data_IF_444322133640
#
_entry.id   IF_444322133640
#
_cell.length_a   1.000
_cell.length_b   1.000
_cell.length_c   1.000
_cell.angle_alpha   90.00
_cell.angle_beta   90.00
_cell.angle_gamma   90.00
#
_symmetry.space_group_name_H-M   'P 1'
#
loop_
_entity.id
_entity.type
_entity.pdbx_description
1 polymer ?
#
# COMPACT_ATOMS: atom_id res chain seq x y z
N UNK A 1 -13.12 0.49 21.71
CA UNK A 1 -13.65 1.33 20.60
C UNK A 1 -13.32 2.42 21.86
N UNK A 2 -13.36 2.59 22.91
CA UNK A 2 -12.50 4.07 23.73
C UNK A 2 -10.76 4.20 23.26
N UNK A 3 -9.79 3.15 23.08
CA UNK A 3 -8.43 3.46 22.84
C UNK A 3 -8.27 3.86 21.50
N UNK A 4 -8.74 3.59 19.94
CA UNK A 4 -9.35 4.23 19.05
C UNK A 4 -10.04 5.77 19.15
N UNK A 5 -10.63 5.79 19.95
CA UNK A 5 -11.22 7.33 20.19
C UNK A 5 -9.83 8.47 20.54
N UNK A 6 -9.58 7.78 21.79
CA UNK A 6 -8.60 8.37 23.17
C UNK A 6 -7.11 8.73 22.24
N UNK A 7 -7.05 7.67 21.10
CA UNK A 7 -5.53 7.87 19.98
C UNK A 7 -6.37 8.64 19.37
N UNK A 8 -7.07 8.89 18.80
CA UNK A 8 -7.36 9.89 17.50
C UNK A 8 -7.69 11.71 18.86
N UNK A 9 -8.31 11.50 19.56
CA UNK A 9 -8.10 12.65 20.54
C UNK A 9 -6.60 13.19 20.54
N UNK A 10 -5.64 12.16 20.92
CA UNK A 10 -4.24 12.30 21.86
C UNK A 10 -4.14 13.12 19.51
N UNK A 11 -3.85 12.53 18.84
CA UNK A 11 -3.26 12.92 17.55
C UNK A 11 -3.81 14.00 17.20
N UNK A 12 -5.22 14.46 17.42
CA UNK A 12 -5.46 15.75 17.20
C UNK A 12 -5.15 17.24 18.00
N UNK A 13 -4.57 16.50 19.40
CA UNK A 13 -4.45 17.46 20.53
C UNK A 13 -2.50 17.85 20.14
N UNK A 14 -1.78 17.08 19.66
CA UNK A 14 -0.79 17.35 19.35
C UNK A 14 -0.43 17.74 17.88
N UNK A 15 -1.06 17.95 16.67
CA UNK A 15 -1.46 18.78 16.03
C UNK A 15 -1.52 19.99 15.88
N UNK A 16 -2.55 20.58 16.40
CA UNK A 16 -3.37 21.14 16.76
C UNK A 16 -2.02 22.34 17.98
N UNK A 17 -1.50 21.85 18.77
CA UNK A 17 0.05 21.94 19.54
C UNK A 17 0.99 22.62 18.70
N UNK A 18 0.66 21.71 17.57
CA UNK A 18 2.20 21.75 16.50
C UNK A 18 2.03 22.34 15.47
N UNK A 19 0.92 23.46 15.28
CA UNK A 19 0.30 23.92 14.56
C UNK A 19 0.22 23.42 12.81
N UNK A 20 0.29 22.48 12.96
CA UNK A 20 0.13 21.47 11.60
C UNK A 20 -1.21 21.53 10.53
N UNK A 21 -1.52 22.50 9.36
CA UNK A 21 -2.84 22.41 9.20
C UNK A 21 -3.39 21.01 8.39
N UNK A 22 -2.12 19.93 8.41
CA UNK A 22 -2.60 18.70 7.48
C UNK A 22 -2.73 17.45 8.77
N UNK A 23 -3.08 18.29 10.34
CA UNK A 23 -3.52 17.51 11.21
C UNK A 23 -5.67 17.35 11.39
N UNK A 24 -5.81 18.73 10.80
CA UNK A 24 -6.91 19.13 10.68
C UNK A 24 -7.36 18.14 9.85
N UNK A 25 -6.97 17.77 8.58
CA UNK A 25 -7.24 17.28 7.63
C UNK A 25 -7.30 15.42 7.66
N UNK A 26 -6.35 15.00 8.40
CA UNK A 26 -6.39 13.93 9.42
C UNK A 26 -7.20 13.40 10.13
N UNK A 27 -8.15 14.69 10.72
CA UNK A 27 -9.29 14.56 11.67
C UNK A 27 -10.57 14.12 10.89
N UNK A 28 -10.26 15.06 9.93
CA UNK A 28 -11.67 14.99 8.78
C UNK A 28 -11.64 13.47 8.29
N UNK A 29 -10.48 12.36 7.81
CA UNK A 29 -10.75 11.30 7.60
C UNK A 29 -10.72 10.18 8.73
N UNK A 30 -10.41 10.61 10.05
CA UNK A 30 -10.58 9.77 11.29
C UNK A 30 -11.87 9.66 11.81
N UNK A 31 -12.79 11.27 11.20
CA UNK A 31 -14.01 11.10 11.35
C UNK A 31 -15.15 10.26 10.28
N UNK A 32 -14.57 9.88 9.68
CA UNK A 32 -15.27 9.35 8.23
C UNK A 32 -14.68 7.44 8.65
N UNK A 33 -13.73 7.23 9.38
CA UNK A 33 -13.77 6.23 9.83
C UNK A 33 -14.80 5.79 11.38
N UNK A 34 -14.57 7.08 12.13
CA UNK A 34 -15.71 6.48 13.10
C UNK A 34 -17.28 6.20 12.95
N UNK A 35 -17.29 6.94 12.05
CA UNK A 35 -18.66 6.57 10.73
C UNK A 35 -18.58 4.83 10.59
N UNK A 36 -17.86 4.49 10.21
CA UNK A 36 -17.49 2.99 9.94
C UNK A 36 -18.05 2.01 11.67
N UNK A 37 -17.42 2.36 12.67
CA UNK A 37 -17.53 2.16 13.85
C UNK A 37 -19.04 2.47 14.09
N UNK A 38 -20.03 3.01 13.53
CA UNK A 38 -21.16 2.60 13.92
C UNK A 38 -22.16 2.03 13.81
N UNK A 39 -21.99 1.48 12.62
CA UNK A 39 -22.35 0.41 12.07
C UNK A 39 -21.68 -0.64 12.66
N UNK A 40 -22.74 -1.49 13.33
CA UNK A 40 -22.54 -2.70 14.26
C UNK A 40 -21.94 -3.93 12.64
N UNK A 41 -22.90 -4.10 12.11
CA UNK A 41 -22.50 -5.14 10.48
C UNK A 41 -21.42 -4.67 9.68
N UNK A 42 -20.83 -3.37 9.83
CA UNK A 42 -19.77 -3.32 8.89
C UNK A 42 -18.48 -3.26 10.02
N UNK A 43 -18.10 -3.06 10.91
CA UNK A 43 -17.94 -3.67 12.22
C UNK A 43 -17.04 -5.09 12.26
N UNK A 44 -18.60 -5.75 12.22
CA UNK A 44 -18.36 -7.65 11.81
C UNK A 44 -17.12 -7.86 10.68
N UNK A 45 -17.51 -7.27 9.52
CA UNK A 45 -17.05 -7.07 7.85
C UNK A 45 -15.68 -6.97 8.16
N UNK A 46 -15.21 -5.50 9.13
CA UNK A 46 -13.64 -4.63 9.40
C UNK A 46 -13.06 -6.50 10.20
N UNK A 47 -13.87 -6.51 11.44
CA UNK A 47 -13.38 -7.52 11.76
C UNK A 47 -12.83 -8.84 11.24
N UNK A 48 -13.50 -9.70 10.70
CA UNK A 48 -13.63 -10.96 10.07
C UNK A 48 -12.29 -10.22 9.05
N UNK A 49 -12.44 -9.19 7.86
CA UNK A 49 -11.38 -8.42 7.27
C UNK A 49 -9.73 -8.78 8.44
N UNK A 50 -9.42 -8.12 9.47
CA UNK A 50 -8.45 -8.27 10.30
C UNK A 50 -8.13 -9.48 10.58
N UNK A 51 -9.11 -10.12 11.05
CA UNK A 51 -9.15 -11.75 11.53
C UNK A 51 -8.63 -12.53 10.31
N UNK A 52 -8.62 -11.99 8.72
CA UNK A 52 -8.00 -13.03 7.57
C UNK A 52 -6.70 -12.38 7.22
N UNK A 53 -6.22 -11.00 7.45
CA UNK A 53 -4.56 -10.66 7.22
C UNK A 53 -3.67 -11.42 8.00
N UNK A 54 -3.81 -12.09 8.83
CA UNK A 54 -2.87 -13.06 9.48
C UNK A 54 -2.23 -14.27 8.68
N UNK A 55 -3.58 -14.90 8.65
CA UNK A 55 -3.43 -16.03 7.86
C UNK A 55 -2.97 -15.91 6.97
N UNK A 56 -2.89 -14.19 5.75
CA UNK A 56 -3.00 -13.94 3.96
C UNK A 56 -1.45 -13.86 4.27
N UNK A 57 -0.97 -13.31 5.55
CA UNK A 57 0.97 -12.88 5.68
C UNK A 57 1.61 -14.08 5.25
N UNK A 58 1.28 -15.23 5.31
CA UNK A 58 1.92 -16.05 5.05
C UNK A 58 2.15 -16.53 3.46
N UNK A 59 0.65 -16.14 2.57
CA UNK A 59 1.22 -16.45 1.56
C UNK A 59 1.59 -14.90 0.70
N UNK A 60 1.71 -13.90 1.08
CA UNK A 60 1.78 -12.61 0.98
C UNK A 60 3.69 -12.64 0.79
N UNK A 61 4.01 -13.60 2.00
CA UNK A 61 5.58 -13.91 2.00
C UNK A 61 5.84 -14.56 0.63
N UNK A 62 5.24 -15.32 0.56
CA UNK A 62 5.97 -16.65 -0.65
C UNK A 62 5.82 -15.46 -1.88
N UNK A 63 4.53 -15.07 -2.37
CA UNK A 63 4.23 -14.02 -3.13
C UNK A 63 5.30 -12.90 -3.21
N UNK A 64 5.40 -12.69 -2.15
CA UNK A 64 6.74 -11.60 -2.27
C UNK A 64 8.56 -11.91 -2.42
N UNK A 65 8.52 -13.07 -1.96
CA UNK A 65 10.00 -14.25 -3.06
C UNK A 65 10.03 -14.58 -3.93
N UNK A 66 8.59 -14.49 -4.89
CA UNK A 66 8.47 -15.06 -6.01
C UNK A 66 9.10 -13.54 -6.62
N UNK A 67 8.02 -12.75 -6.41
CA UNK A 67 8.44 -10.99 -6.99
C UNK A 67 10.18 -10.52 -7.02
N UNK A 68 10.61 -10.88 -5.91
CA UNK A 68 12.22 -10.95 -5.98
C UNK A 68 13.07 -11.80 -6.39
N UNK A 69 12.69 -13.05 -6.95
CA UNK A 69 13.38 -14.24 -7.79
C UNK A 69 13.10 -13.47 -9.39
N UNK A 70 12.43 -12.74 -9.17
CA UNK A 70 11.82 -12.53 -10.86
C UNK A 70 11.94 -11.04 -11.05
N UNK A 71 12.37 -10.24 -10.01
CA UNK A 71 12.69 -9.24 -10.03
C UNK A 71 14.57 -8.78 -10.34
N UNK A 72 15.33 -9.95 -9.71
CA UNK A 72 16.56 -10.24 -9.70
C UNK A 72 16.64 -10.36 -11.45
N UNK A 73 15.82 -11.29 -11.57
CA UNK A 73 16.57 -12.25 -12.88
C UNK A 73 15.93 -11.13 -14.42
N UNK A 74 14.89 -10.00 -14.02
CA UNK A 74 14.43 -9.01 -14.92
C UNK A 74 15.27 -7.87 -14.56
N UNK A 75 16.01 -8.00 -14.08
CA UNK A 75 17.34 -6.78 -13.73
C UNK A 75 18.07 -6.98 -14.61
N UNK A 76 18.27 -8.66 -14.98
CA UNK A 76 19.86 -9.09 -15.49
C UNK A 76 19.01 -9.15 -16.72
N UNK A 77 18.22 -9.48 -17.38
CA UNK A 77 17.87 -9.59 -18.65
C UNK A 77 16.94 -8.31 -19.31
N UNK A 78 16.41 -7.41 -18.89
CA UNK A 78 15.55 -5.82 -18.94
C UNK A 78 16.30 -4.79 -18.68
N UNK A 79 17.62 -4.58 -18.09
CA UNK A 79 18.18 -3.59 -17.88
C UNK A 79 19.22 -2.97 -18.84
N UNK A 80 19.70 -3.84 -19.97
CA UNK A 80 19.92 -3.25 -21.14
C UNK A 80 18.82 -2.81 -22.31
N UNK A 81 17.98 -3.41 -22.34
CA UNK A 81 16.68 -2.80 -23.23
C UNK A 81 16.45 -1.71 -23.19
N UNK A 82 16.01 -1.32 -24.55
CA UNK A 82 15.73 0.43 -25.40
C UNK A 82 14.68 0.62 -24.26
N UNK A 83 14.06 1.28 -23.83
CA UNK A 83 12.58 1.57 -23.44
C UNK A 83 12.15 3.26 -24.24
N UNK A 84 11.21 3.32 -24.33
CA UNK A 84 10.44 4.70 -24.62
C UNK A 84 10.85 5.29 -23.80
N UNK A 85 10.21 6.86 -24.13
CA UNK A 85 10.20 7.88 -22.74
C UNK A 85 9.51 7.55 -21.91
N UNK A 86 7.95 7.08 -21.76
CA UNK A 86 7.11 6.09 -20.79
C UNK A 86 7.39 5.52 -19.79
N UNK A 87 7.92 4.57 -20.37
CA UNK A 87 8.59 3.76 -19.34
C UNK A 87 9.37 3.73 -18.34
N UNK A 88 10.24 4.91 -18.99
CA UNK A 88 11.53 4.82 -18.24
C UNK A 88 10.67 5.75 -16.75
N UNK A 89 9.92 6.07 -16.80
CA UNK A 89 9.33 7.11 -15.36
C UNK A 89 8.36 6.01 -14.78
N UNK A 90 7.82 5.32 -15.32
CA UNK A 90 6.56 4.33 -14.40
C UNK A 90 7.00 2.74 -14.02
N UNK A 91 7.60 2.36 -14.68
CA UNK A 91 7.82 0.65 -15.11
C UNK A 91 9.16 0.33 -15.65
N UNK A 92 10.14 0.40 -14.89
CA UNK A 92 11.66 -0.07 -15.53
C UNK A 92 12.21 -1.19 -14.72
N UNK A 93 13.22 -1.88 -15.30
CA UNK A 93 13.90 -2.37 -14.98
C UNK A 93 15.12 -2.43 -14.39
N UNK A 94 15.48 -0.97 -14.51
CA UNK A 94 17.65 -0.77 -14.35
C UNK A 94 17.94 -1.06 -12.74
N UNK A 95 16.92 -0.92 -11.61
CA UNK A 95 17.49 -1.21 -10.48
C UNK A 95 16.19 -2.34 -9.82
N UNK A 96 17.03 -3.08 -8.87
CA UNK A 96 15.91 -3.84 -7.95
C UNK A 96 14.71 -3.53 -7.46
N UNK A 97 14.94 -2.38 -6.90
CA UNK A 97 13.31 -1.74 -6.26
C UNK A 97 12.46 -1.08 -7.27
N UNK A 98 12.68 -0.89 -8.43
CA UNK A 98 12.13 -0.47 -9.82
C UNK A 98 11.43 -1.77 -10.24
N UNK A 99 12.05 -2.44 -10.51
CA UNK A 99 11.66 -4.10 -10.54
C UNK A 99 10.99 -4.66 -10.02
N UNK A 100 10.63 -4.69 -8.49
CA UNK A 100 9.78 -4.83 -7.93
C UNK A 100 8.66 -4.29 -7.55
N UNK A 101 8.83 -3.13 -8.13
CA UNK A 101 7.30 -2.03 -8.00
C UNK A 101 6.51 -2.26 -9.21
N UNK A 102 7.47 -2.31 -10.29
CA UNK A 102 7.17 -2.69 -11.54
C UNK A 102 6.34 -4.28 -11.85
N UNK A 103 6.65 -5.15 -11.42
CA UNK A 103 6.22 -6.78 -11.18
C UNK A 103 4.97 -6.68 -10.24
N UNK A 104 5.49 -5.94 -9.22
CA UNK A 104 3.80 -5.81 -7.86
C UNK A 104 2.89 -5.42 -9.04
N UNK A 105 3.11 -4.09 -9.90
CA UNK A 105 2.31 -3.38 -10.54
C UNK A 105 1.74 -4.09 -11.37
N UNK A 106 2.18 -5.00 -12.42
CA UNK A 106 1.93 -6.14 -13.46
C UNK A 106 1.10 -6.86 -12.87
N UNK A 107 1.58 -7.22 -11.34
CA UNK A 107 0.94 -8.55 -11.14
C UNK A 107 -1.12 -8.32 -10.35
N UNK A 108 -0.94 -6.93 -10.42
CA UNK A 108 -2.32 -6.51 -10.14
C UNK A 108 -3.35 -6.31 -11.68
N UNK A 109 -2.23 -6.60 -12.84
CA UNK A 109 -2.73 -6.31 -13.68
C UNK A 109 -2.72 -4.42 -14.37
N UNK A 110 -2.15 -4.24 -13.69
CA UNK A 110 -1.52 -2.58 -14.65
C UNK A 110 -0.89 -2.90 -15.35
N UNK A 111 -0.50 -2.08 -16.75
CA UNK A 111 1.04 -2.12 -17.18
C UNK A 111 1.64 -3.30 -17.71
N UNK A 112 1.01 -4.69 -17.27
CA UNK A 112 1.31 -5.88 -17.84
C UNK A 112 1.46 -5.42 -19.51
N UNK A 113 0.76 -4.99 -20.30
CA UNK A 113 0.80 -4.96 -21.64
C UNK A 113 2.10 -3.96 -22.36
N UNK A 114 2.73 -3.25 -21.09
CA UNK A 114 3.48 -2.51 -21.58
C UNK A 114 4.92 -2.96 -21.45
N UNK A 115 4.75 -4.04 -20.50
CA UNK A 115 5.91 -4.55 -20.31
C UNK A 115 6.92 -5.76 -21.11
N UNK A 116 5.17 -5.59 -21.90
CA UNK A 116 5.73 -6.96 -22.82
C UNK A 116 6.30 -6.42 -24.47
#
# INVERSE_FOLDING_TARGET
>A
MNVFDFLCIIVAVVGMCLGNPMIGSAMRIARCVKLLAFFKELQRLFRALLLSLPKFANVMVTFFLLLTMYGILGVGLFAPAKHSEDFEANGNFRHFGWALLTLFRSSTGEAWNEIM
#
